data_IF_251104446144
#
_entry.id   IF_251104446144
#
_cell.length_a   1.000
_cell.length_b   1.000
_cell.length_c   1.000
_cell.angle_alpha   90.00
_cell.angle_beta   90.00
_cell.angle_gamma   90.00
#
_symmetry.space_group_name_H-M   'P 1'
#
loop_
_entity.id
_entity.type
_entity.pdbx_description
1 polymer ?
#
# COMPACT_ATOMS: atom_id res chain seq x y z
N UNK A 1 47.26 -30.79 -24.43
CA UNK A 1 46.44 -31.40 -23.12
C UNK A 1 46.68 -30.75 -21.76
N UNK A 2 47.78 -30.43 -21.40
CA UNK A 2 48.49 -29.58 -20.43
C UNK A 2 48.02 -27.98 -20.31
N UNK A 3 47.89 -27.58 -21.32
CA UNK A 3 47.22 -26.36 -21.33
C UNK A 3 45.78 -26.25 -21.18
N UNK A 4 45.26 -27.29 -21.62
CA UNK A 4 43.67 -27.15 -21.58
C UNK A 4 43.13 -27.97 -19.54
N UNK A 5 43.82 -28.31 -19.42
CA UNK A 5 44.05 -28.85 -17.74
C UNK A 5 44.08 -27.82 -16.76
N UNK A 6 45.07 -27.27 -17.09
CA UNK A 6 44.93 -25.69 -16.23
C UNK A 6 44.35 -24.55 -16.45
N UNK A 7 43.69 -24.64 -17.85
CA UNK A 7 42.43 -23.56 -17.91
C UNK A 7 41.03 -24.35 -17.08
N UNK A 8 40.92 -25.72 -17.23
CA UNK A 8 39.56 -26.05 -16.41
C UNK A 8 39.91 -26.45 -14.90
N UNK A 9 41.29 -26.32 -14.31
CA UNK A 9 41.44 -26.05 -13.22
C UNK A 9 41.41 -24.82 -12.61
N UNK A 10 41.73 -23.57 -13.27
CA UNK A 10 41.27 -22.43 -13.20
C UNK A 10 40.19 -22.24 -12.93
N UNK A 11 39.30 -23.10 -13.81
CA UNK A 11 37.80 -22.33 -14.50
C UNK A 11 37.28 -23.00 -13.08
N UNK A 12 37.28 -23.94 -12.13
CA UNK A 12 36.96 -24.77 -11.43
C UNK A 12 37.73 -23.82 -9.82
N UNK A 13 38.64 -23.45 -9.92
CA UNK A 13 38.70 -23.19 -8.51
C UNK A 13 38.15 -21.48 -8.62
N UNK A 14 38.23 -20.82 -9.77
CA UNK A 14 37.27 -18.81 -9.61
C UNK A 14 35.97 -19.56 -9.53
N UNK A 15 35.62 -20.49 -9.79
CA UNK A 15 33.75 -20.77 -9.65
C UNK A 15 34.10 -21.17 -7.83
N UNK A 16 34.96 -21.92 -7.64
CA UNK A 16 34.26 -22.45 -5.75
C UNK A 16 34.47 -20.95 -5.22
N UNK A 17 35.69 -20.29 -5.82
CA UNK A 17 36.03 -19.39 -4.43
C UNK A 17 34.50 -18.16 -4.69
N UNK A 18 34.55 -18.00 -6.35
CA UNK A 18 33.15 -17.42 -6.23
C UNK A 18 32.19 -17.75 -5.75
N UNK A 19 31.36 -18.41 -5.88
CA UNK A 19 30.82 -19.65 -4.86
C UNK A 19 30.70 -19.06 -3.22
N UNK A 20 31.76 -19.07 -2.98
CA UNK A 20 31.73 -19.36 -1.40
C UNK A 20 32.49 -17.61 -0.69
N UNK A 21 32.23 -16.72 -2.10
CA UNK A 21 32.25 -15.46 -1.43
C UNK A 21 30.64 -14.60 -1.73
N UNK A 22 30.47 -15.25 -2.64
CA UNK A 22 28.42 -15.02 -3.01
C UNK A 22 28.09 -15.99 -1.65
N UNK A 23 27.92 -17.23 -1.18
CA UNK A 23 27.39 -17.72 -0.32
C UNK A 23 27.72 -16.65 1.32
N UNK A 24 28.90 -16.35 1.61
CA UNK A 24 28.97 -15.36 2.49
C UNK A 24 28.67 -14.47 3.12
N UNK A 25 28.25 -13.89 1.80
CA UNK A 25 27.72 -12.24 2.24
C UNK A 25 25.88 -12.44 2.13
N UNK A 26 25.52 -13.26 1.19
CA UNK A 26 24.32 -14.21 1.44
C UNK A 26 23.76 -13.86 2.57
N UNK A 27 24.65 -15.25 3.18
CA UNK A 27 24.74 -15.36 5.07
C UNK A 27 24.44 -14.33 5.98
N UNK A 28 25.56 -13.17 5.59
CA UNK A 28 26.02 -12.10 6.44
C UNK A 28 24.44 -10.64 6.45
N UNK A 29 23.61 -11.24 5.09
CA UNK A 29 22.73 -10.42 4.95
C UNK A 29 21.51 -10.82 5.44
N UNK A 30 21.43 -12.25 5.56
CA UNK A 30 20.68 -13.36 7.11
C UNK A 30 20.48 -12.57 7.77
N UNK A 31 21.74 -12.75 8.85
CA UNK A 31 22.01 -12.29 10.09
C UNK A 31 21.55 -10.88 10.27
N UNK A 32 22.00 -9.86 9.11
CA UNK A 32 20.97 -8.42 9.33
C UNK A 32 19.59 -8.22 9.57
N UNK A 33 18.95 -9.52 8.32
CA UNK A 33 17.41 -9.35 8.51
C UNK A 33 16.86 -9.52 9.51
N UNK A 34 17.42 -11.00 10.66
CA UNK A 34 17.18 -10.97 11.63
C UNK A 34 17.08 -9.95 12.98
N UNK A 35 18.15 -9.42 12.92
CA UNK A 35 18.62 -8.06 13.59
C UNK A 35 17.81 -7.01 12.83
N UNK A 36 17.01 -7.41 12.25
CA UNK A 36 16.05 -5.85 11.96
C UNK A 36 17.06 -5.22 11.30
N UNK A 37 18.07 -5.06 10.17
CA UNK A 37 19.25 -3.85 9.96
C UNK A 37 18.62 -3.95 8.69
N UNK A 38 17.36 -3.80 7.99
CA UNK A 38 17.07 -3.48 6.93
C UNK A 38 17.48 -2.79 6.04
N UNK A 39 17.86 -1.19 6.12
CA UNK A 39 18.83 -0.80 5.21
C UNK A 39 20.28 -1.45 4.63
N UNK A 40 20.87 -2.68 5.88
CA UNK A 40 22.50 -3.02 5.95
C UNK A 40 22.26 -4.32 4.74
N UNK A 41 21.12 -4.74 5.25
CA UNK A 41 20.17 -5.75 4.65
C UNK A 41 20.29 -5.73 3.12
N UNK A 42 19.71 -4.87 2.80
CA UNK A 42 19.05 -4.24 1.19
C UNK A 42 20.47 -4.09 0.61
N UNK A 43 21.54 -3.41 1.31
CA UNK A 43 22.69 -3.05 0.45
C UNK A 43 23.38 -4.54 0.35
N UNK A 44 23.66 -4.91 1.55
CA UNK A 44 24.02 -6.35 1.01
C UNK A 44 23.56 -7.21 0.02
N UNK A 45 22.23 -7.41 0.06
CA UNK A 45 21.22 -8.43 -1.04
C UNK A 45 21.81 -7.38 -2.27
N UNK A 46 21.26 -6.28 -2.46
CA UNK A 46 21.82 -5.70 -3.81
C UNK A 46 23.22 -5.77 -4.32
N UNK A 47 24.09 -5.92 -3.25
CA UNK A 47 25.70 -6.44 -3.69
C UNK A 47 25.62 -7.77 -4.54
N UNK A 48 24.96 -8.69 -3.68
CA UNK A 48 25.08 -10.37 -4.47
C UNK A 48 24.31 -10.50 -5.39
N UNK A 49 23.08 -9.62 -5.77
CA UNK A 49 22.17 -10.10 -6.83
C UNK A 49 23.07 -9.61 -7.65
N UNK A 50 23.81 -8.37 -7.95
CA UNK A 50 24.64 -7.91 -9.08
C UNK A 50 25.66 -8.86 -9.29
N UNK A 51 26.36 -9.72 -9.05
CA UNK A 51 27.23 -10.98 -8.83
C UNK A 51 26.96 -11.93 -9.13
N UNK A 52 26.36 -12.51 -8.40
CA UNK A 52 25.06 -13.91 -8.94
C UNK A 52 24.43 -14.43 -10.26
N UNK A 53 25.18 -15.36 -10.56
CA UNK A 53 24.15 -15.38 -11.78
C UNK A 53 22.82 -16.18 -11.94
N UNK A 54 22.22 -15.34 -12.62
CA UNK A 54 20.56 -15.68 -12.69
C UNK A 54 20.06 -17.65 -12.74
N UNK A 55 21.31 -18.57 -13.08
CA UNK A 55 21.15 -19.63 -13.04
C UNK A 55 21.38 -20.55 -12.06
N UNK A 56 21.65 -20.03 -11.08
CA UNK A 56 22.42 -20.03 -9.67
C UNK A 56 21.55 -20.55 -8.91
N UNK A 57 21.20 -21.37 -7.84
CA UNK A 57 20.52 -21.68 -7.09
C UNK A 57 20.19 -20.93 -6.05
N UNK A 58 21.59 -20.20 -5.62
CA UNK A 58 20.84 -18.99 -4.98
C UNK A 58 20.19 -17.85 -5.25
N UNK A 59 20.15 -17.61 -6.60
CA UNK A 59 19.42 -16.36 -7.21
C UNK A 59 18.06 -16.29 -6.68
N UNK A 60 17.02 -17.06 -6.95
CA UNK A 60 15.63 -17.14 -6.05
C UNK A 60 15.81 -16.22 -4.71
N UNK A 61 16.41 -17.08 -4.14
CA UNK A 61 16.54 -16.74 -2.30
C UNK A 61 17.08 -14.81 -2.60
N UNK A 62 17.90 -14.96 -2.70
CA UNK A 62 18.24 -12.86 -2.96
C UNK A 62 17.47 -12.52 -3.48
N UNK A 63 16.46 -13.01 -4.79
CA UNK A 63 15.25 -11.95 -4.88
C UNK A 63 14.48 -11.75 -4.04
N UNK A 64 14.22 -13.32 -3.27
CA UNK A 64 13.00 -13.13 -2.32
C UNK A 64 13.27 -12.26 -1.11
N UNK A 65 14.22 -12.39 -0.53
CA UNK A 65 15.04 -11.53 0.72
C UNK A 65 14.88 -10.04 0.44
N UNK A 66 15.38 -9.93 -0.85
CA UNK A 66 15.45 -8.33 -1.40
C UNK A 66 14.04 -7.99 -1.38
N UNK A 67 13.07 -8.77 -1.68
CA UNK A 67 11.74 -8.17 -1.94
C UNK A 67 10.84 -8.04 -0.56
N UNK A 68 11.45 -8.91 0.38
CA UNK A 68 11.12 -8.67 2.00
C UNK A 68 11.52 -7.89 2.61
N UNK A 69 12.90 -7.53 2.52
CA UNK A 69 13.36 -6.51 2.57
C UNK A 69 12.42 -5.07 2.33
N UNK A 70 12.64 -5.10 0.69
CA UNK A 70 12.48 -3.77 -0.01
C UNK A 70 10.99 -3.39 0.97
N UNK A 71 10.18 -4.35 0.98
CA UNK A 71 8.79 -3.66 1.06
C UNK A 71 8.52 -3.65 2.64
N UNK A 72 9.30 -4.36 3.70
CA UNK A 72 9.60 -3.75 4.94
C UNK A 72 10.00 -2.31 5.47
N UNK A 73 11.00 -1.86 4.16
CA UNK A 73 11.65 -0.98 4.09
C UNK A 73 10.69 0.41 3.50
N UNK A 74 9.48 -0.05 2.65
CA UNK A 74 8.70 0.67 2.19
C UNK A 74 7.56 1.13 3.05
N UNK A 75 7.23 0.09 4.02
CA UNK A 75 5.97 0.10 5.18
C UNK A 75 6.49 1.19 5.85
N UNK A 76 7.54 1.14 6.37
CA UNK A 76 8.63 1.80 7.22
C UNK A 76 8.58 3.09 6.83
N UNK A 77 9.23 3.69 6.08
CA UNK A 77 9.15 4.74 5.38
C UNK A 77 7.65 5.18 5.05
N UNK A 78 6.74 5.03 4.76
CA UNK A 78 5.72 4.99 4.56
C UNK A 78 4.83 5.32 6.20
N UNK A 79 5.04 4.54 7.35
CA UNK A 79 4.45 4.81 8.80
C UNK A 79 5.30 5.81 9.02
N UNK A 80 6.63 6.89 8.68
CA UNK A 80 7.27 8.01 9.31
C UNK A 80 7.07 8.65 7.92
N UNK A 81 5.48 8.79 7.73
CA UNK A 81 5.26 10.09 6.34
C UNK A 81 6.76 10.06 5.32
N UNK A 82 7.68 9.08 5.57
CA UNK A 82 8.67 9.51 4.29
C UNK A 82 8.43 9.16 3.31
N UNK A 83 7.32 9.84 2.18
CA UNK A 83 6.64 9.39 1.05
C UNK A 83 7.57 9.02 -0.24
N UNK A 84 8.44 10.12 -0.15
CA UNK A 84 9.72 9.95 -1.35
C UNK A 84 10.49 8.17 -0.99
N UNK A 85 10.59 8.16 -0.37
CA UNK A 85 12.03 6.80 0.04
C UNK A 85 10.67 5.71 0.20
N UNK A 86 9.22 5.67 0.63
CA UNK A 86 8.76 4.90 0.43
C UNK A 86 7.98 4.40 -0.95
N UNK A 87 8.06 5.58 -1.92
CA UNK A 87 8.19 4.78 -3.03
C UNK A 87 8.87 4.60 -4.21
N UNK A 88 10.21 4.88 -3.86
CA UNK A 88 11.46 4.57 -4.18
C UNK A 88 11.39 3.13 -3.93
N UNK A 89 11.37 2.65 -2.46
CA UNK A 89 11.21 0.93 -2.07
C UNK A 89 10.23 0.23 -2.97
N UNK A 90 8.51 0.57 -2.63
CA UNK A 90 8.01 0.50 -3.25
C UNK A 90 8.22 -0.02 -5.23
N UNK A 91 8.69 0.65 -5.86
CA UNK A 91 9.34 0.58 -7.08
C UNK A 91 10.49 -0.32 -7.05
N UNK A 92 11.23 -0.40 -6.11
CA UNK A 92 12.35 -1.64 -6.11
C UNK A 92 11.53 -2.65 -5.81
N UNK A 93 10.74 -2.75 -5.04
CA UNK A 93 9.98 -4.62 -5.17
C UNK A 93 9.04 -5.05 -5.71
N UNK A 94 8.37 -3.82 -6.94
CA UNK A 94 7.77 -4.07 -8.14
C UNK A 94 8.66 -4.38 -9.01
N UNK A 95 10.13 -3.83 -9.26
CA UNK A 95 11.18 -4.21 -9.93
C UNK A 95 11.69 -6.16 -9.61
N UNK A 96 11.83 -6.27 -8.43
CA UNK A 96 12.24 -7.63 -7.96
C UNK A 96 10.91 -8.75 -7.99
N UNK A 97 9.44 -8.35 -7.99
CA UNK A 97 8.18 -9.29 -8.15
C UNK A 97 8.70 -9.36 -9.73
N UNK A 98 8.72 -8.39 -10.89
CA UNK A 98 8.76 -8.34 -12.25
C UNK A 98 10.25 -9.80 -12.50
N UNK A 99 11.59 -9.26 -11.98
CA UNK A 99 12.75 -9.96 -11.98
C UNK A 99 12.43 -11.55 -11.68
N UNK A 100 11.67 -11.83 -10.29
CA UNK A 100 11.31 -13.27 -9.85
C UNK A 100 10.21 -14.00 -10.54
N UNK A 101 9.38 -13.68 -11.67
CA UNK A 101 8.42 -14.17 -12.20
C UNK A 101 8.98 -15.91 -12.53
N UNK A 102 9.76 -15.61 -13.29
CA UNK A 102 10.45 -16.70 -13.98
C UNK A 102 10.56 -17.56 -12.86
N UNK A 103 10.80 -17.40 -11.62
CA UNK A 103 11.44 -18.80 -10.61
C UNK A 103 10.31 -19.15 -9.13
N UNK A 104 9.29 -17.95 -9.61
CA UNK A 104 8.27 -18.30 -8.32
C UNK A 104 7.06 -18.37 -9.12
N UNK A 105 6.01 -19.50 -8.11
CA UNK A 105 4.81 -19.44 -8.33
C UNK A 105 3.75 -17.92 -8.79
N UNK A 106 2.41 -18.58 -9.66
CA UNK A 106 1.75 -17.09 -9.38
C UNK A 106 1.27 -16.50 -8.16
N UNK A 107 1.33 -17.03 -7.01
CA UNK A 107 1.34 -16.26 -5.98
C UNK A 107 2.56 -15.02 -5.33
N UNK A 108 3.12 -15.34 -6.06
CA UNK A 108 3.96 -14.37 -5.99
C UNK A 108 4.44 -13.43 -6.97
N UNK A 109 3.80 -13.62 -8.03
CA UNK A 109 3.50 -12.34 -8.67
C UNK A 109 2.82 -11.62 -9.23
N UNK A 110 1.38 -11.63 -7.89
CA UNK A 110 0.12 -11.27 -7.55
C UNK A 110 0.88 -10.05 -6.33
N UNK A 111 1.49 -10.43 -5.90
CA UNK A 111 2.20 -9.47 -5.32
C UNK A 111 2.30 -8.40 -5.57
N UNK A 112 2.64 -8.08 -6.87
CA UNK A 112 2.20 -7.03 -7.51
C UNK A 112 1.33 -5.76 -7.12
N UNK A 113 -0.07 -6.24 -7.29
CA UNK A 113 -0.89 -5.43 -6.72
C UNK A 113 -0.92 -5.21 -5.60
N UNK A 114 -0.46 -5.43 -4.66
CA UNK A 114 -0.31 -5.02 -3.30
C UNK A 114 0.50 -3.90 -3.30
N UNK A 115 1.57 -3.96 -4.25
CA UNK A 115 2.83 -3.13 -4.65
C UNK A 115 2.25 -2.07 -5.22
N UNK A 116 0.95 -2.09 -6.38
CA UNK A 116 0.44 -0.74 -6.71
C UNK A 116 0.04 -0.25 -6.05
N UNK A 117 -0.78 -0.69 -4.94
CA UNK A 117 -1.39 -0.49 -3.88
C UNK A 117 -0.51 1.06 -2.69
N UNK A 118 0.76 0.15 -2.43
CA UNK A 118 1.61 0.93 -1.94
C UNK A 118 2.31 2.18 -2.60
N UNK A 119 2.23 2.29 -3.74
CA UNK A 119 2.42 3.16 -4.86
C UNK A 119 1.68 4.47 -4.85
N UNK A 120 0.35 3.80 -4.75
CA UNK A 120 -0.41 5.17 -4.79
C UNK A 120 -0.66 5.55 -3.35
N UNK A 121 -0.42 4.69 -2.32
CA UNK A 121 -0.73 5.76 -1.24
C UNK A 121 0.79 6.61 -0.66
N UNK A 122 1.91 6.33 -1.29
CA UNK A 122 3.22 6.82 -1.40
C UNK A 122 3.11 8.02 -2.39
N UNK A 123 2.58 8.07 -3.41
CA UNK A 123 2.39 9.11 -4.38
C UNK A 123 0.77 10.20 -3.75
N UNK A 124 0.00 9.68 -3.20
CA UNK A 124 -0.71 10.56 -2.47
C UNK A 124 -0.48 11.03 -1.36
N UNK A 125 0.82 10.84 -0.71
CA UNK A 125 1.21 10.89 0.88
C UNK A 125 2.56 12.18 0.44
N UNK A 126 2.62 11.98 -0.85
CA UNK A 126 3.96 12.92 -1.26
C UNK A 126 3.47 14.16 -2.20
N UNK A 127 2.32 14.45 -2.28
CA UNK A 127 1.48 15.52 -2.71
C UNK A 127 1.19 15.18 -3.83
N UNK A 128 1.59 13.98 -4.96
CA UNK A 128 1.81 13.47 -6.60
C UNK A 128 0.83 12.49 -6.79
N UNK A 129 -0.77 13.25 -6.71
CA UNK A 129 -1.42 12.34 -7.00
C UNK A 129 -1.82 11.98 -8.70
N UNK A 130 -1.12 12.69 -9.47
CA UNK A 130 -1.02 12.41 -10.84
C UNK A 130 -0.41 11.25 -11.03
N UNK A 131 0.82 11.06 -10.58
CA UNK A 131 1.97 9.84 -10.30
C UNK A 131 0.76 8.56 -10.10
N UNK A 132 -0.36 8.52 -8.78
CA UNK A 132 -0.57 7.55 -8.52
C UNK A 132 -1.87 6.68 -9.44
N UNK A 133 -2.07 7.92 -10.35
CA UNK A 133 -3.28 7.57 -11.33
C UNK A 133 -2.79 6.06 -12.33
N UNK A 134 -1.10 6.21 -12.19
CA UNK A 134 -0.85 4.59 -13.74
C UNK A 134 -1.44 3.21 -12.52
N UNK A 135 -1.06 3.66 -11.02
CA UNK A 135 -1.31 2.48 -10.42
C UNK A 135 -2.50 2.04 -10.18
N UNK A 136 -3.74 3.12 -9.71
CA UNK A 136 -4.85 3.19 -9.86
C UNK A 136 -5.52 2.36 -10.58
N UNK A 137 -5.25 2.68 -12.19
CA UNK A 137 -5.23 2.24 -13.54
C UNK A 137 -5.31 0.60 -13.79
N UNK A 138 -4.03 0.17 -12.79
CA UNK A 138 -3.27 -1.00 -12.98
C UNK A 138 -4.40 -1.70 -12.08
N UNK A 139 -4.89 -1.56 -10.85
CA UNK A 139 -5.93 -1.94 -10.25
C UNK A 139 -6.95 -1.93 -10.15
N UNK A 140 -7.44 -1.11 -10.99
CA UNK A 140 -9.18 -0.98 -11.09
C UNK A 140 -9.24 -2.27 -12.86
N UNK A 141 -8.27 -2.10 -13.25
CA UNK A 141 -8.11 -3.33 -14.41
C UNK A 141 -8.13 -4.28 -13.93
N UNK A 142 -7.15 -4.68 -12.70
CA UNK A 142 -6.81 -5.98 -11.99
C UNK A 142 -8.19 -6.85 -11.73
N UNK A 143 -9.43 -5.78 -11.10
CA UNK A 143 -10.50 -5.45 -10.27
C UNK A 143 -11.38 -6.19 -11.26
N UNK A 144 -12.02 -5.05 -12.68
CA UNK A 144 -12.41 -5.95 -13.26
C UNK A 144 -12.39 -6.72 -14.28
N UNK A 145 -11.10 -7.68 -14.27
CA UNK A 145 -10.85 -9.02 -14.91
C UNK A 145 -10.82 -10.04 -13.59
N UNK A 146 -11.02 -9.48 -12.32
CA UNK A 146 -11.42 -10.40 -11.04
C UNK A 146 -9.85 -11.11 -11.17
N UNK A 147 -8.75 -10.38 -10.97
CA UNK A 147 -7.39 -10.93 -10.67
C UNK A 147 -6.49 -10.56 -9.52
N UNK A 148 -7.21 -9.84 -8.97
CA UNK A 148 -6.84 -9.14 -7.49
C UNK A 148 -7.07 -10.04 -6.62
N UNK A 149 -6.28 -10.39 -5.66
CA UNK A 149 -6.38 -11.31 -4.24
C UNK A 149 -7.25 -11.06 -3.35
N UNK A 150 -7.58 -12.11 -2.86
CA UNK A 150 -8.68 -11.60 -1.74
C UNK A 150 -7.96 -10.93 -0.24
N UNK A 151 -8.77 -9.82 -0.31
CA UNK A 151 -8.68 -8.68 0.55
C UNK A 151 -7.97 -7.55 0.11
N UNK A 152 -8.43 -7.87 -0.93
CA UNK A 152 -8.18 -6.82 -2.04
C UNK A 152 -9.23 -6.44 -3.10
N UNK A 153 -9.79 -7.38 -3.20
CA UNK A 153 -11.01 -7.44 -4.56
C UNK A 153 -12.20 -6.86 -4.30
N UNK A 154 -12.17 -5.76 -2.74
CA UNK A 154 -14.02 -4.64 -2.92
C UNK A 154 -12.77 -3.53 -2.59
N UNK A 155 -11.41 -2.79 -2.31
CA UNK A 155 -11.06 -1.99 -1.78
C UNK A 155 -9.48 -2.03 -2.00
N UNK A 156 -9.22 -0.72 -1.45
CA UNK A 156 -7.58 -0.20 -1.40
C UNK A 156 -7.20 0.52 -0.84
N UNK A 157 -6.44 0.94 0.26
CA UNK A 157 -6.05 2.36 0.69
C UNK A 157 -5.10 3.17 -0.09
N UNK A 158 -5.60 4.21 -0.52
CA UNK A 158 -4.98 4.94 -1.25
C UNK A 158 -4.31 6.57 -0.90
N UNK A 159 -4.48 6.55 0.37
CA UNK A 159 -3.87 7.55 1.32
C UNK A 159 -3.71 7.41 2.64
N UNK A 160 -2.07 7.71 3.17
CA UNK A 160 -2.20 7.75 4.65
C UNK A 160 -1.61 9.25 5.05
N UNK A 161 -1.64 9.82 6.07
CA UNK A 161 -1.16 10.85 6.68
C UNK A 161 -1.25 11.19 8.05
N UNK A 162 -0.28 11.58 9.28
CA UNK A 162 -0.15 11.83 9.95
C UNK A 162 -1.06 13.18 10.48
N UNK A 163 -1.99 12.95 11.82
CA UNK A 163 -2.52 14.65 11.86
C UNK A 163 -2.68 14.64 13.71
N UNK A 164 -1.39 15.34 13.95
CA UNK A 164 -1.31 15.37 15.67
C UNK A 164 -1.13 14.42 16.24
N UNK A 165 -1.78 13.36 17.09
CA UNK A 165 -1.93 12.23 17.51
C UNK A 165 -2.61 11.10 16.93
N UNK A 166 -3.20 11.32 15.30
CA UNK A 166 -3.71 10.62 15.08
C UNK A 166 -3.50 9.93 13.58
N UNK A 167 -3.17 8.67 13.53
CA UNK A 167 -3.35 8.05 11.86
C UNK A 167 -4.60 8.22 11.05
N UNK A 168 -4.28 8.16 9.88
CA UNK A 168 -5.87 8.66 8.76
C UNK A 168 -5.72 8.39 7.44
N UNK A 169 -6.19 6.66 7.61
CA UNK A 169 -5.81 6.03 6.31
C UNK A 169 -7.56 6.21 5.53
N UNK A 170 -7.13 6.79 4.29
CA UNK A 170 -8.40 6.30 3.42
C UNK A 170 -8.02 5.27 1.98
N UNK A 171 -9.64 4.94 2.26
CA UNK A 171 -9.90 3.17 1.35
C UNK A 171 -10.76 4.28 0.28
N UNK A 172 -10.63 3.34 -1.01
CA UNK A 172 -11.25 3.40 -2.07
C UNK A 172 -12.12 2.20 -2.73
N UNK A 173 -13.14 2.04 -2.59
CA UNK A 173 -13.75 0.82 -2.43
C UNK A 173 -13.80 0.67 -4.75
N UNK A 174 -13.80 -0.10 -5.24
CA UNK A 174 -13.95 -0.33 -6.75
C UNK A 174 -15.60 0.19 -7.35
N UNK A 175 -16.03 -0.54 -6.63
CA UNK A 175 -17.71 -0.34 -7.54
C UNK A 175 -17.87 1.18 -7.35
N UNK A 176 -18.49 1.23 -8.36
CA UNK A 176 -19.38 2.87 -8.79
C UNK A 176 -20.29 2.89 -8.85
N UNK A 177 -20.96 4.54 -8.65
CA UNK A 177 -22.43 4.32 -9.00
C UNK A 177 -23.11 3.58 -10.15
N UNK A 178 -23.84 2.40 -10.08
CA UNK A 178 -24.68 1.71 -11.54
C UNK A 178 -24.18 0.75 -11.33
N UNK A 179 -23.02 0.17 -10.98
CA UNK A 179 -22.57 -1.07 -10.47
C UNK A 179 -23.53 -1.90 -9.49
N UNK A 180 -23.55 -3.15 -9.93
CA UNK A 180 -24.34 -4.16 -9.35
C UNK A 180 -23.76 -4.05 -7.96
N UNK A 181 -22.93 -4.19 -7.46
CA UNK A 181 -22.27 -4.46 -5.95
C UNK A 181 -22.32 -2.69 -5.12
N UNK A 182 -22.47 -1.81 -6.14
CA UNK A 182 -23.04 -0.44 -5.42
C UNK A 182 -24.32 0.10 -5.26
N UNK A 183 -25.39 -0.96 -5.09
CA UNK A 183 -26.57 -0.91 -4.19
C UNK A 183 -27.07 -0.12 -3.12
N UNK A 184 -28.00 0.22 -2.80
CA UNK A 184 -28.21 1.31 -1.31
C UNK A 184 -27.32 2.06 -1.15
N UNK A 185 -26.76 1.95 0.39
CA UNK A 185 -26.10 2.87 0.73
C UNK A 185 -24.96 2.93 0.34
N UNK A 186 -23.45 3.00 -0.67
CA UNK A 186 -22.50 3.26 -1.22
C UNK A 186 -22.13 4.08 -0.79
N UNK A 187 -20.89 3.65 -0.15
CA UNK A 187 -19.66 4.67 0.28
C UNK A 187 -18.37 4.74 -0.49
N UNK A 188 -17.93 5.02 -1.17
CA UNK A 188 -17.00 5.29 -2.11
C UNK A 188 -15.68 5.51 -2.12
N UNK A 189 -15.52 6.51 -0.75
CA UNK A 189 -14.68 6.35 -0.10
C UNK A 189 -14.58 6.46 1.58
N UNK A 190 -13.66 5.39 2.28
CA UNK A 190 -13.80 5.76 3.65
C UNK A 190 -12.75 6.68 4.61
N UNK A 191 -12.86 7.15 4.79
CA UNK A 191 -11.35 7.59 6.02
C UNK A 191 -11.56 6.93 7.63
N UNK A 192 -10.73 6.27 7.30
CA UNK A 192 -10.31 5.70 9.10
C UNK A 192 -9.50 6.71 10.25
N UNK A 193 -9.99 6.80 11.09
CA UNK A 193 -9.06 8.13 12.13
C UNK A 193 -9.01 7.17 13.43
N UNK A 194 -7.75 7.24 13.39
CA UNK A 194 -7.40 6.27 14.37
C UNK A 194 -6.43 6.99 15.90
N UNK A 195 -6.59 7.16 17.28
CA UNK A 195 -5.33 7.57 17.91
C UNK A 195 -4.15 6.49 17.68
N UNK A 196 -3.13 7.36 17.79
CA UNK A 196 -1.12 6.54 17.92
C UNK A 196 -1.25 6.27 19.39
N UNK A 197 -0.18 4.79 19.34
CA UNK A 197 0.11 4.27 20.17
C UNK A 197 1.80 5.43 20.24
N UNK A 198 2.69 4.92 21.38
CA UNK A 198 3.85 5.81 21.27
C UNK A 198 4.87 5.47 20.16
N UNK A 199 4.84 4.25 20.08
CA UNK A 199 5.39 4.08 18.52
C UNK A 199 4.72 4.28 17.36
N UNK A 200 3.97 5.31 17.25
CA UNK A 200 3.18 5.52 16.06
C UNK A 200 2.09 4.56 15.54
N UNK A 201 2.16 3.56 15.92
CA UNK A 201 0.97 2.30 15.53
C UNK A 201 -0.15 2.72 15.81
N UNK A 202 -1.36 2.27 15.08
CA UNK A 202 -2.62 2.70 15.17
C UNK A 202 -3.31 1.98 16.78
N UNK A 203 -3.85 2.71 17.44
CA UNK A 203 -4.43 2.46 18.80
C UNK A 203 -5.57 2.18 18.92
N UNK A 204 -6.48 3.07 18.85
CA UNK A 204 -8.16 3.08 18.66
C UNK A 204 -8.39 3.29 17.81
N UNK A 205 -9.86 3.05 16.65
CA UNK A 205 -10.23 3.85 16.24
C UNK A 205 -11.23 4.19 16.52
N UNK A 206 -11.24 5.74 16.23
CA UNK A 206 -11.57 7.05 16.91
C UNK A 206 -13.22 6.95 16.15
N UNK A 207 -13.84 7.11 14.67
CA UNK A 207 -14.64 7.59 13.75
C UNK A 207 -14.24 7.32 12.69
N UNK A 208 -15.12 7.12 11.27
CA UNK A 208 -15.43 6.84 10.02
C UNK A 208 -15.64 7.85 9.74
N UNK A 209 -15.07 8.70 8.17
CA UNK A 209 -16.05 9.51 7.60
C UNK A 209 -16.01 8.72 5.94
N UNK A 210 -16.92 8.78 5.34
CA UNK A 210 -17.98 8.36 4.76
C UNK A 210 -17.94 9.06 3.50
N UNK A 211 -17.37 8.79 2.29
CA UNK A 211 -17.82 9.78 0.99
C UNK A 211 -18.89 8.78 0.29
N UNK A 212 -20.00 9.23 1.01
CA UNK A 212 -21.23 8.54 0.79
C UNK A 212 -21.90 8.86 -0.21
N UNK A 213 -22.94 7.78 -0.87
CA UNK A 213 -23.44 8.25 -2.27
C UNK A 213 -24.83 9.36 -1.47
N UNK A 214 -25.27 10.56 -1.77
CA UNK A 214 -26.41 11.38 -1.59
C UNK A 214 -27.63 10.61 -2.15
N UNK A 215 -28.46 10.78 -1.44
CA UNK A 215 -30.09 10.34 -1.76
C UNK A 215 -30.82 11.55 -2.29
N UNK A 216 -30.42 12.35 -2.06
CA UNK A 216 -31.60 13.67 -2.07
C UNK A 216 -31.97 13.51 -3.65
N UNK A 217 -33.39 13.52 -3.72
CA UNK A 217 -34.24 13.76 -5.01
C UNK A 217 -34.22 15.26 -5.20
N UNK A 218 -33.43 16.35 -4.86
CA UNK A 218 -33.45 17.69 -5.57
C UNK A 218 -32.81 18.36 -6.59
N UNK A 219 -33.54 17.75 -7.43
CA UNK A 219 -33.06 17.79 -8.65
C UNK A 219 -32.03 18.77 -9.56
N UNK A 220 -32.05 19.87 -8.70
CA UNK A 220 -31.09 21.66 -8.95
C UNK A 220 -29.84 21.29 -8.23
N UNK A 221 -29.66 20.33 -7.35
CA UNK A 221 -28.16 20.05 -6.47
C UNK A 221 -27.82 18.54 -7.48
N UNK A 222 -27.37 18.41 -8.07
CA UNK A 222 -26.97 16.94 -8.66
C UNK A 222 -25.32 16.92 -7.85
N UNK A 223 -26.04 16.42 -6.54
CA UNK A 223 -24.21 16.28 -5.85
C UNK A 223 -24.67 14.75 -5.84
N UNK A 224 -23.33 14.13 -6.10
CA UNK A 224 -23.25 12.74 -5.83
C UNK A 224 -23.10 11.72 -4.32
N UNK A 225 -22.45 12.62 -3.97
CA UNK A 225 -21.67 12.26 -2.38
C UNK A 225 -21.57 13.60 -1.31
N UNK A 226 -21.58 13.05 -0.70
CA UNK A 226 -21.64 13.54 0.71
C UNK A 226 -20.63 13.20 1.83
N UNK A 227 -20.38 13.71 2.52
CA UNK A 227 -19.27 13.64 3.70
C UNK A 227 -20.01 12.79 4.92
N UNK A 228 -20.04 11.69 5.32
CA UNK A 228 -20.89 11.38 6.80
C UNK A 228 -19.58 11.25 7.84
N UNK A 229 -19.47 11.46 8.92
CA UNK A 229 -18.97 10.75 9.98
C UNK A 229 -19.68 9.68 10.96
N UNK A 230 -19.37 9.02 11.44
CA UNK A 230 -20.16 7.63 11.69
C UNK A 230 -18.38 7.29 12.88
N UNK A 231 -20.00 7.43 14.23
CA UNK A 231 -18.71 7.11 15.80
C UNK A 231 -19.54 5.68 16.09
N UNK A 232 -19.10 4.51 16.41
CA UNK A 232 -19.41 3.32 16.77
C UNK A 232 -18.68 3.31 18.27
N UNK A 233 -19.57 2.92 19.01
CA UNK A 233 -19.21 2.10 20.36
C UNK A 233 -19.61 0.75 20.11
N UNK A 234 -19.38 -0.10 21.40
CA UNK A 234 -19.94 -1.20 21.96
C UNK A 234 -21.35 -1.40 21.79
N UNK A 235 -22.32 -0.41 22.02
CA UNK A 235 -23.65 -0.83 21.79
C UNK A 235 -24.51 0.38 20.70
N UNK A 236 -24.23 0.64 19.65
CA UNK A 236 -24.43 1.90 18.97
C UNK A 236 -23.88 2.11 17.68
N UNK A 237 -23.87 2.76 16.91
CA UNK A 237 -23.48 3.47 15.49
C UNK A 237 -24.45 4.97 15.92
N UNK A 238 -23.65 5.70 15.55
CA UNK A 238 -24.00 7.62 15.54
C UNK A 238 -23.43 8.06 14.45
N UNK A 239 -24.00 8.29 13.60
CA UNK A 239 -24.16 8.85 12.02
C UNK A 239 -24.57 10.25 11.72
N UNK A 240 -23.95 10.94 11.04
CA UNK A 240 -24.31 12.16 10.86
C UNK A 240 -23.56 13.01 9.20
N UNK A 241 -24.40 13.71 9.03
CA UNK A 241 -23.82 14.12 7.55
C UNK A 241 -23.67 15.52 7.47
N UNK A 242 -22.49 15.90 7.10
CA UNK A 242 -22.01 17.04 6.57
C UNK A 242 -22.01 17.81 5.79
N UNK A 243 -22.83 18.79 5.38
CA UNK A 243 -23.72 18.80 3.94
C UNK A 243 -22.92 20.07 3.12
N UNK A 244 -21.75 20.64 4.61
CA UNK A 244 -20.90 21.63 4.13
C UNK A 244 -19.96 20.82 3.21
N UNK A 245 -19.66 19.65 2.79
CA UNK A 245 -18.67 18.74 2.22
C UNK A 245 -19.57 17.92 1.03
N UNK A 246 -19.22 18.05 0.11
CA UNK A 246 -19.91 17.57 -1.15
C UNK A 246 -19.10 17.46 -2.27
N UNK A 247 -19.22 16.42 -2.58
CA UNK A 247 -18.20 15.44 -4.02
C UNK A 247 -19.65 15.04 -5.37
N UNK A 248 -18.53 15.51 -6.55
CA UNK A 248 -19.05 14.59 -7.70
C UNK A 248 -19.05 13.41 -7.68
N UNK A 249 -19.42 12.60 -9.02
CA UNK A 249 -18.78 11.61 -9.57
C UNK A 249 -17.33 11.15 -9.01
N UNK A 250 -16.41 12.17 -10.11
CA UNK A 250 -15.40 12.14 -9.92
C UNK A 250 -14.82 12.85 -8.93
N UNK A 251 -14.23 12.40 -7.67
CA UNK A 251 -13.42 12.82 -6.59
C UNK A 251 -12.73 13.66 -7.16
N UNK A 252 -12.15 15.15 -6.77
CA UNK A 252 -11.09 15.31 -6.30
C UNK A 252 -10.61 15.36 -5.18
N UNK A 253 -9.05 14.70 -5.22
CA UNK A 253 -8.57 13.91 -4.06
C UNK A 253 -7.95 15.21 -3.18
N UNK A 254 -7.82 16.36 -3.46
CA UNK A 254 -6.95 17.39 -3.31
C UNK A 254 -8.00 17.80 -2.07
N UNK A 255 -9.01 18.05 -2.56
CA UNK A 255 -9.76 18.93 -1.83
C UNK A 255 -10.69 17.81 -0.98
N UNK A 256 -11.14 16.51 -1.08
CA UNK A 256 -11.34 15.63 -0.50
C UNK A 256 -10.27 15.66 1.15
N UNK A 257 -9.08 15.11 1.21
CA UNK A 257 -7.96 15.35 1.49
C UNK A 257 -8.27 16.78 2.45
N UNK A 258 -8.27 17.86 1.96
CA UNK A 258 -8.48 19.43 2.86
C UNK A 258 -9.43 19.38 3.81
N UNK A 259 -10.59 18.63 3.07
CA UNK A 259 -11.96 18.87 3.88
C UNK A 259 -11.92 17.63 5.23
N UNK A 260 -11.64 16.52 4.95
CA UNK A 260 -11.01 15.45 6.06
C UNK A 260 -10.02 16.72 7.35
N UNK A 261 -9.18 17.00 6.44
CA UNK A 261 -8.07 17.70 7.37
C UNK A 261 -8.75 19.13 8.59
N UNK A 262 -9.88 19.53 7.55
CA UNK A 262 -10.66 20.73 8.29
C UNK A 262 -11.76 19.66 9.44
N UNK A 263 -12.59 18.77 8.99
CA UNK A 263 -13.13 18.12 10.36
C UNK A 263 -12.38 17.33 11.49
N UNK A 264 -10.82 16.77 10.87
CA UNK A 264 -10.20 16.67 12.19
C UNK A 264 -9.32 18.00 12.90
N UNK A 265 -9.74 19.44 12.81
CA UNK A 265 -9.56 20.45 13.30
C UNK A 265 -10.44 20.58 14.33
N UNK A 266 -11.50 20.77 13.51
CA UNK A 266 -12.55 21.48 14.43
C UNK A 266 -13.16 20.56 15.26
N UNK A 267 -12.99 19.33 15.61
CA UNK A 267 -14.39 18.20 15.68
C UNK A 267 -15.65 18.56 15.42
N UNK A 268 -15.68 18.43 14.27
CA UNK A 268 -17.14 18.90 13.54
C UNK A 268 -18.38 18.13 13.84
N UNK A 269 -19.03 18.76 14.56
CA UNK A 269 -20.71 18.19 14.57
C UNK A 269 -21.43 17.86 13.72
N UNK A 270 -22.08 16.94 13.57
CA UNK A 270 -22.22 16.73 12.17
C UNK A 270 -24.03 17.48 12.02
N UNK A 271 -24.58 17.74 10.72
CA UNK A 271 -25.47 18.21 10.82
C UNK A 271 -27.00 18.02 11.34
N UNK A 272 -26.39 16.49 10.60
CA UNK A 272 -28.12 15.84 11.39
C UNK A 272 -27.38 14.48 12.22
N UNK A 273 -28.43 13.65 12.79
CA UNK A 273 -28.02 12.54 13.66
C UNK A 273 -29.04 11.70 13.79
N UNK A 274 -28.50 9.86 13.25
CA UNK A 274 -29.19 9.34 13.41
C UNK A 274 -28.16 8.11 14.34
N UNK A 275 -28.99 7.38 15.03
CA UNK A 275 -28.25 6.53 16.10
C UNK A 275 -29.15 4.92 15.65
N UNK A 276 -28.10 4.27 15.23
CA UNK A 276 -28.27 2.59 15.24
C UNK A 276 -28.51 1.60 16.55
N UNK A 277 -28.91 1.25 16.86
CA UNK A 277 -28.34 0.01 17.98
C UNK A 277 -28.35 -1.01 17.36
N UNK A 278 -27.08 -1.61 17.80
CA UNK A 278 -26.15 -3.28 17.18
C UNK A 278 -27.23 -3.66 17.81
N UNK A 279 -27.62 -4.95 17.34
CA UNK A 279 -28.50 -6.11 17.85
C UNK A 279 -27.62 -7.56 17.89
#
# INVERSE_FOLDING_TARGET
>A
MKSQLFIVLLAITVNTYGQTSLIRIYNASEILLEANKLTDTWRLLKDVESTCDKTDTLYPYIVWNSLSTTTRLELYYRLKAKFDSSFYFGQQSLQLIEKGAPYFKETFVNRKYWMYKNLVVSSFGAGKPEQAKKYQHLLYKAYKNKKLPEGMDQYYNFTYFKWKDKNVWGYEWYPEPGDPDAKGRYSKIIYYVYSTNEDGSDKEQLYRLHVQRSHNNDNALKLNYVLIKQLENAQNEVSGTLYGYTYNRKINYAKLQADVKAVLMENYYPDTQAVVIKR
#
